data_IF_862609773081
#
_entry.id   IF_862609773081
#
_cell.length_a   1.000
_cell.length_b   1.000
_cell.length_c   1.000
_cell.angle_alpha   90.00
_cell.angle_beta   90.00
_cell.angle_gamma   90.00
#
_symmetry.space_group_name_H-M   'P 1'
#
loop_
_entity.id
_entity.type
_entity.pdbx_description
1 polymer ?
#
# COMPACT_ATOMS: atom_id res chain seq x y z
N UNK A 1 -45.92 -41.67 -62.65
CA UNK A 1 -44.80 -40.97 -62.51
C UNK A 1 -45.14 -40.43 -61.30
N UNK A 2 -44.19 -41.08 -59.99
CA UNK A 2 -44.39 -40.96 -58.84
C UNK A 2 -43.18 -40.03 -58.48
N UNK A 3 -44.05 -38.52 -57.93
CA UNK A 3 -42.99 -37.40 -57.20
C UNK A 3 -42.93 -37.83 -55.80
N UNK A 4 -41.74 -37.62 -55.10
CA UNK A 4 -41.13 -38.50 -54.21
C UNK A 4 -40.80 -36.96 -53.99
N UNK A 5 -41.37 -36.38 -52.42
CA UNK A 5 -41.44 -35.12 -52.11
C UNK A 5 -40.24 -35.28 -50.90
N UNK A 6 -38.82 -34.63 -50.73
CA UNK A 6 -37.94 -34.45 -49.71
C UNK A 6 -38.15 -33.56 -48.77
N UNK A 7 -38.75 -34.05 -47.44
CA UNK A 7 -38.80 -32.70 -46.55
C UNK A 7 -37.47 -32.64 -46.04
N UNK A 8 -36.34 -31.70 -46.05
CA UNK A 8 -35.19 -31.75 -45.46
C UNK A 8 -35.75 -30.79 -43.86
N UNK A 9 -35.39 -31.77 -43.21
CA UNK A 9 -35.36 -31.16 -40.99
C UNK A 9 -33.88 -30.15 -41.41
N UNK A 10 -34.09 -29.15 -41.39
CA UNK A 10 -33.17 -28.34 -41.02
C UNK A 10 -32.89 -28.50 -39.70
N UNK A 11 -32.15 -29.20 -38.49
CA UNK A 11 -32.29 -29.42 -37.43
C UNK A 11 -31.38 -28.01 -36.99
N UNK A 12 -32.03 -27.31 -36.12
CA UNK A 12 -31.50 -25.64 -35.37
C UNK A 12 -31.06 -26.09 -34.45
N UNK A 13 -29.71 -26.35 -34.24
CA UNK A 13 -28.93 -26.36 -32.86
C UNK A 13 -28.38 -25.27 -32.38
N UNK A 14 -29.68 -24.98 -31.50
CA UNK A 14 -29.84 -23.71 -30.33
C UNK A 14 -28.41 -23.68 -29.41
N UNK A 15 -27.44 -22.85 -29.72
CA UNK A 15 -26.31 -23.11 -29.20
C UNK A 15 -27.30 -22.26 -27.36
N UNK A 16 -27.33 -22.63 -26.81
CA UNK A 16 -27.21 -22.63 -25.36
C UNK A 16 -26.07 -21.94 -24.91
N UNK A 17 -25.72 -20.13 -24.70
CA UNK A 17 -24.64 -19.68 -24.57
C UNK A 17 -24.60 -19.95 -22.76
N UNK A 18 -24.07 -20.67 -22.73
CA UNK A 18 -23.28 -20.72 -21.42
C UNK A 18 -23.29 -19.53 -21.15
N UNK A 19 -23.70 -18.66 -19.60
CA UNK A 19 -23.23 -17.53 -19.48
C UNK A 19 -21.39 -17.92 -18.85
N UNK A 20 -20.41 -17.56 -19.39
CA UNK A 20 -19.06 -17.59 -19.26
C UNK A 20 -19.38 -16.95 -17.69
N UNK A 21 -19.13 -17.77 -16.75
CA UNK A 21 -19.28 -16.92 -15.76
C UNK A 21 -17.78 -16.19 -15.60
N UNK A 22 -17.67 -14.73 -15.43
CA UNK A 22 -16.42 -14.08 -15.07
C UNK A 22 -15.95 -15.01 -13.94
N UNK A 23 -14.48 -15.73 -14.45
CA UNK A 23 -14.16 -16.14 -13.08
C UNK A 23 -13.89 -14.89 -12.36
N UNK A 24 -14.41 -15.13 -10.58
CA UNK A 24 -13.50 -14.26 -9.91
C UNK A 24 -12.48 -14.04 -9.64
N UNK A 25 -11.55 -13.24 -9.37
CA UNK A 25 -10.31 -13.07 -9.27
C UNK A 25 -10.13 -14.04 -7.97
N UNK A 26 -8.81 -15.08 -7.81
CA UNK A 26 -8.77 -15.17 -6.49
C UNK A 26 -7.89 -14.52 -5.67
N UNK A 27 -8.56 -13.22 -5.03
CA UNK A 27 -7.93 -12.45 -3.93
C UNK A 27 -7.11 -13.32 -2.59
N UNK A 28 -5.79 -13.05 -3.01
CA UNK A 28 -5.15 -13.34 -1.56
C UNK A 28 -5.61 -12.98 -0.35
N UNK A 29 -6.21 -14.07 0.54
CA UNK A 29 -6.64 -13.23 2.08
C UNK A 29 -5.58 -12.53 3.00
N UNK A 30 -6.16 -11.45 3.54
CA UNK A 30 -5.22 -10.54 4.69
C UNK A 30 -6.42 -10.04 5.45
N UNK A 31 -6.80 -10.79 6.80
CA UNK A 31 -7.23 -9.88 7.72
C UNK A 31 -6.80 -9.16 8.50
N UNK A 32 -7.55 -8.24 8.96
CA UNK A 32 -7.15 -6.87 9.32
C UNK A 32 -8.29 -6.73 10.57
N UNK A 33 -7.86 -5.51 11.44
CA UNK A 33 -8.94 -5.69 12.54
C UNK A 33 -9.75 -3.33 12.23
N UNK A 34 -10.91 -3.21 12.99
CA UNK A 34 -11.43 -2.27 13.29
C UNK A 34 -11.45 -2.48 14.47
N UNK A 35 -10.91 -1.09 15.16
CA UNK A 35 -10.62 -0.90 17.27
C UNK A 35 -11.39 -0.20 17.53
N UNK A 36 -12.18 -0.03 18.67
CA UNK A 36 -12.89 1.10 19.38
C UNK A 36 -12.18 0.50 20.79
N UNK A 37 -12.25 2.01 21.83
CA UNK A 37 -11.91 2.05 23.35
C UNK A 37 -12.68 1.09 24.08
N UNK A 38 -14.41 0.89 23.72
CA UNK A 38 -14.86 -0.29 24.13
C UNK A 38 -15.36 -1.94 23.88
N UNK A 39 -15.20 -1.50 22.37
CA UNK A 39 -15.55 -3.04 21.90
C UNK A 39 -14.08 -3.83 21.38
N UNK A 40 -12.70 -3.27 22.05
CA UNK A 40 -11.53 -4.09 21.66
C UNK A 40 -11.47 -4.03 19.87
N UNK A 41 -10.66 -5.26 19.26
CA UNK A 41 -10.66 -4.94 18.00
C UNK A 41 -11.50 -6.53 17.19
N UNK A 42 -12.62 -5.49 16.39
CA UNK A 42 -13.31 -6.86 15.30
C UNK A 42 -12.43 -6.97 14.37
N UNK A 43 -12.11 -8.43 13.59
CA UNK A 43 -11.77 -8.93 12.86
C UNK A 43 -12.39 -8.24 11.44
N UNK A 44 -11.90 -7.83 10.38
CA UNK A 44 -12.64 -7.72 9.20
C UNK A 44 -12.00 -8.93 7.98
N UNK A 45 -12.96 -9.11 7.02
CA UNK A 45 -12.65 -10.34 6.26
C UNK A 45 -12.89 -9.53 4.69
N UNK A 46 -10.98 -9.25 4.84
CA UNK A 46 -10.45 -8.13 4.20
C UNK A 46 -9.65 -9.28 3.14
N UNK A 47 -9.00 -8.41 1.96
CA UNK A 47 -8.48 -9.51 0.85
C UNK A 47 -7.17 -8.45 0.33
N UNK A 48 -6.19 -8.61 -0.27
CA UNK A 48 -5.56 -7.53 -1.16
C UNK A 48 -5.97 -8.35 -2.50
N UNK A 49 -5.76 -6.97 -3.29
CA UNK A 49 -5.78 -6.96 -4.63
C UNK A 49 -5.28 -5.94 -5.90
N UNK A 50 -4.29 -7.08 -7.02
CA UNK A 50 -3.13 -5.93 -7.28
C UNK A 50 -3.75 -5.25 -8.31
N UNK A 51 -2.36 -3.76 -8.35
CA UNK A 51 -2.95 -2.75 -8.68
C UNK A 51 -2.94 -3.25 -11.21
N UNK A 52 -4.02 -2.50 -11.65
CA UNK A 52 -4.27 -3.44 -12.47
C UNK A 52 -3.04 -2.84 -13.83
N UNK A 53 -2.11 -1.08 -13.42
CA UNK A 53 -1.23 -0.79 -13.83
C UNK A 53 0.21 -0.94 -13.36
N UNK A 54 0.39 -2.30 -12.77
CA UNK A 54 1.29 -2.97 -12.30
C UNK A 54 2.51 -3.51 -13.64
N UNK A 55 3.28 -2.56 -13.39
CA UNK A 55 4.30 -2.57 -14.54
C UNK A 55 4.93 -4.58 -14.73
N UNK A 56 4.48 -5.37 -14.35
CA UNK A 56 5.27 -6.84 -14.42
C UNK A 56 3.77 -7.62 -14.32
N UNK A 57 2.52 -7.13 -13.90
CA UNK A 57 1.30 -7.52 -13.58
C UNK A 57 1.39 -8.82 -14.62
N UNK A 58 1.24 -10.04 -14.46
CA UNK A 58 0.34 -11.53 -14.35
C UNK A 58 -0.76 -11.59 -14.14
N UNK A 59 -1.57 -12.70 -15.27
CA UNK A 59 -2.69 -12.02 -15.39
C UNK A 59 -3.47 -11.36 -15.97
N UNK A 60 -5.00 -11.37 -16.73
CA UNK A 60 -5.37 -10.61 -16.61
C UNK A 60 -6.40 -9.65 -15.24
N UNK A 61 -6.47 -8.51 -15.10
CA UNK A 61 -7.15 -7.82 -14.20
C UNK A 61 -8.93 -8.13 -13.47
N UNK A 62 -9.01 -8.91 -12.66
CA UNK A 62 -11.01 -9.08 -12.62
C UNK A 62 -10.19 -10.43 -13.07
N UNK A 63 -9.48 -11.59 -13.11
CA UNK A 63 -9.84 -12.76 -13.61
C UNK A 63 -8.16 -13.52 -13.17
N UNK A 64 -7.52 -12.95 -12.31
CA UNK A 64 -6.19 -13.44 -11.51
C UNK A 64 -6.58 -14.25 -10.85
N UNK A 65 -5.66 -15.71 -10.88
CA UNK A 65 -5.43 -16.57 -10.04
C UNK A 65 -4.24 -16.73 -8.68
N UNK A 66 -4.52 -17.31 -7.90
CA UNK A 66 -3.35 -17.75 -7.02
C UNK A 66 -1.81 -17.84 -7.50
N UNK A 67 -1.91 -18.17 -8.40
CA UNK A 67 -0.69 -18.67 -8.86
C UNK A 67 0.01 -17.26 -9.96
N UNK A 68 -1.11 -16.06 -10.29
CA UNK A 68 -0.59 -14.87 -10.54
C UNK A 68 -0.10 -13.92 -9.25
N UNK A 69 -0.69 -14.12 -8.48
CA UNK A 69 -0.38 -13.55 -7.30
C UNK A 69 1.45 -13.76 -6.79
N UNK A 70 1.22 -15.01 -6.49
CA UNK A 70 2.47 -15.53 -6.56
C UNK A 70 3.84 -15.14 -7.09
N UNK A 71 3.65 -15.27 -8.96
CA UNK A 71 4.63 -14.70 -9.90
C UNK A 71 4.68 -13.35 -9.72
N UNK A 72 3.74 -13.06 -9.23
CA UNK A 72 3.86 -11.34 -9.07
C UNK A 72 4.43 -10.91 -7.37
N UNK A 73 4.84 -12.11 -6.97
CA UNK A 73 6.01 -11.45 -5.47
C UNK A 73 4.61 -11.43 -4.45
N UNK A 74 3.64 -11.90 -4.17
CA UNK A 74 2.81 -11.58 -3.72
C UNK A 74 2.43 -12.67 -2.86
N UNK A 75 2.15 -13.15 -1.66
CA UNK A 75 1.64 -14.20 -0.77
C UNK A 75 1.49 -13.56 0.99
N UNK A 76 0.45 -14.41 0.72
CA UNK A 76 -0.21 -14.13 2.17
C UNK A 76 -0.56 -15.25 3.31
N UNK A 77 -0.38 -15.15 4.30
CA UNK A 77 -0.07 -16.47 5.50
C UNK A 77 -0.71 -15.43 7.04
N UNK A 78 -1.91 -16.20 7.53
CA UNK A 78 -2.69 -15.42 8.42
C UNK A 78 -2.97 -14.63 8.30
N UNK A 79 -2.56 -13.56 9.21
CA UNK A 79 -2.51 -12.16 8.82
C UNK A 79 -1.79 -11.18 8.57
N UNK A 80 -0.43 -11.80 7.71
CA UNK A 80 0.83 -11.17 6.70
C UNK A 80 0.36 -11.45 5.69
N UNK A 81 1.05 -10.13 4.98
CA UNK A 81 1.35 -10.14 3.44
C UNK A 81 2.55 -9.95 3.39
N UNK A 82 3.54 -11.01 2.71
CA UNK A 82 4.58 -10.40 2.17
C UNK A 82 4.92 -10.13 0.76
N UNK A 83 5.39 -9.21 0.33
CA UNK A 83 5.61 -8.61 -0.88
C UNK A 83 7.20 -8.47 -1.39
N UNK A 84 7.16 -9.56 -2.55
CA UNK A 84 8.95 -9.43 -3.04
C UNK A 84 9.24 -8.53 -3.78
N UNK A 85 10.46 -7.86 -4.71
CA UNK A 85 10.67 -6.83 -5.16
C UNK A 85 10.96 -8.36 -6.51
N UNK A 86 11.75 -9.46 -6.09
CA UNK A 86 11.86 -10.04 -7.43
C UNK A 86 11.20 -11.52 -7.05
N UNK A 87 10.58 -11.90 -8.41
CA UNK A 87 10.63 -13.52 -8.59
C UNK A 87 11.09 -14.21 -9.21
N UNK A 88 11.98 -15.41 -8.53
CA UNK A 88 12.60 -16.55 -8.82
C UNK A 88 12.18 -17.63 -10.07
N UNK A 89 12.63 -17.53 -11.52
CA UNK A 89 11.67 -18.61 -12.29
C UNK A 89 13.13 -19.61 -13.04
N UNK A 90 12.43 -20.21 -13.63
CA UNK A 90 13.32 -21.28 -14.44
C UNK A 90 13.95 -20.65 -15.76
N UNK A 91 13.79 -19.65 -16.00
CA UNK A 91 14.52 -18.34 -16.82
C UNK A 91 15.36 -17.76 -16.54
N UNK A 92 15.37 -17.50 -14.93
CA UNK A 92 16.28 -16.18 -14.17
C UNK A 92 14.92 -15.48 -13.01
N UNK A 93 15.96 -14.53 -12.60
CA UNK A 93 15.37 -13.39 -12.01
C UNK A 93 14.48 -12.49 -12.20
N UNK A 94 13.07 -12.47 -12.03
CA UNK A 94 12.09 -11.24 -12.72
C UNK A 94 11.78 -10.47 -11.74
N UNK A 95 11.93 -9.14 -12.27
CA UNK A 95 11.24 -8.08 -11.34
C UNK A 95 9.54 -8.55 -11.18
N UNK A 96 8.89 -7.91 -9.98
CA UNK A 96 8.06 -8.37 -9.64
C UNK A 96 7.34 -6.79 -9.32
N UNK A 97 7.78 -6.13 -8.56
CA UNK A 97 7.56 -4.75 -7.71
C UNK A 97 6.11 -4.63 -7.44
N UNK A 98 5.21 -5.57 -6.58
CA UNK A 98 3.65 -5.36 -6.60
C UNK A 98 3.00 -4.26 -6.05
N UNK A 99 1.74 -3.59 -6.38
CA UNK A 99 1.19 -2.76 -6.07
C UNK A 99 -0.26 -3.38 -5.53
N UNK A 100 -0.55 -2.96 -4.06
CA UNK A 100 -1.73 -3.78 -3.74
C UNK A 100 -2.81 -2.55 -3.13
N UNK A 101 -3.80 -3.33 -3.04
CA UNK A 101 -5.00 -2.33 -2.24
C UNK A 101 -5.96 -3.30 -1.68
N UNK A 102 -6.50 -2.53 -0.35
CA UNK A 102 -7.12 -3.56 0.94
C UNK A 102 -8.62 -3.71 0.18
N UNK A 103 -8.82 -5.07 -0.01
CA UNK A 103 -10.38 -5.23 -0.68
C UNK A 103 -11.18 -5.87 0.43
N UNK A 104 -12.33 -5.43 0.69
CA UNK A 104 -13.57 -5.68 1.01
C UNK A 104 -14.19 -6.99 0.88
N UNK A 105 -14.84 -7.66 1.77
CA UNK A 105 -15.84 -8.59 1.27
C UNK A 105 -16.79 -8.55 0.28
N UNK A 106 -17.45 -7.41 -0.10
CA UNK A 106 -18.41 -6.24 -0.97
C UNK A 106 -18.30 -5.98 -2.15
N UNK A 107 -16.49 -6.33 -2.33
CA UNK A 107 -15.37 -6.19 -3.98
C UNK A 107 -15.06 -4.70 -3.88
N UNK A 108 -15.15 -3.81 -3.36
CA UNK A 108 -15.17 -2.58 -3.33
C UNK A 108 -13.87 -2.61 -2.27
N UNK A 109 -13.34 -1.44 -2.56
CA UNK A 109 -11.84 -1.08 -1.87
C UNK A 109 -12.55 -0.47 -0.32
N UNK A 110 -11.52 -0.91 1.17
CA UNK A 110 -11.94 -0.56 2.50
C UNK A 110 -11.68 0.84 2.13
N UNK A 111 -12.69 1.85 2.35
CA UNK A 111 -12.11 3.40 3.21
C UNK A 111 -11.92 3.22 4.67
N UNK A 112 -10.64 3.93 4.64
CA UNK A 112 -10.35 3.88 6.06
C UNK A 112 -10.69 5.25 6.61
N UNK A 113 -11.45 5.95 7.30
CA UNK A 113 -11.57 6.84 8.05
C UNK A 113 -10.85 7.07 9.19
N UNK A 114 -9.92 7.97 8.75
CA UNK A 114 -8.59 8.07 10.05
C UNK A 114 -8.63 9.58 10.60
N UNK A 115 -9.40 10.70 10.10
CA UNK A 115 -9.41 11.89 11.16
C UNK A 115 -9.91 11.49 12.97
N UNK A 116 -9.21 11.82 13.59
CA UNK A 116 -9.43 11.23 14.92
C UNK A 116 -9.15 9.91 15.34
N UNK A 117 -8.62 9.33 14.65
CA UNK A 117 -7.99 7.90 14.77
C UNK A 117 -6.65 7.76 14.90
N UNK A 118 -6.42 6.31 14.68
CA UNK A 118 -5.30 5.54 14.75
C UNK A 118 -5.11 4.77 13.85
N UNK A 119 -3.93 4.53 13.43
CA UNK A 119 -3.75 2.87 12.22
C UNK A 119 -1.92 2.66 12.59
N UNK A 120 -2.49 0.98 13.16
CA UNK A 120 -1.25 0.09 13.34
C UNK A 120 -0.98 -0.96 12.48
N UNK A 121 0.76 -1.36 12.23
CA UNK A 121 0.70 -2.67 11.47
C UNK A 121 2.20 -3.07 11.98
N UNK A 122 2.31 -4.34 11.97
CA UNK A 122 3.60 -4.81 12.59
C UNK A 122 4.53 -5.22 10.60
N UNK A 123 5.83 -4.51 11.25
CA UNK A 123 6.31 -4.61 9.70
C UNK A 123 7.79 -5.21 10.30
N UNK A 124 7.96 -5.66 9.15
CA UNK A 124 9.36 -6.57 8.95
C UNK A 124 10.23 -5.88 7.49
N UNK A 125 11.16 -4.87 7.51
CA UNK A 125 11.73 -4.41 6.47
C UNK A 125 13.24 -5.16 6.53
N UNK A 126 13.45 -5.72 7.05
CA UNK A 126 14.99 -6.79 7.58
C UNK A 126 15.86 -6.89 5.97
N UNK A 127 14.76 -6.91 5.21
CA UNK A 127 15.28 -7.97 4.35
C UNK A 127 15.46 -6.53 2.98
N UNK A 128 15.52 -5.40 3.06
CA UNK A 128 15.29 -4.29 2.22
C UNK A 128 16.23 -3.58 2.24
N UNK A 129 17.49 -3.73 1.51
CA UNK A 129 19.05 -2.64 1.60
C UNK A 129 18.43 -1.55 0.84
N UNK A 130 19.26 -0.99 1.44
CA UNK A 130 19.07 0.51 0.74
C UNK A 130 19.18 0.62 -0.77
N UNK A 131 17.96 1.56 -1.19
CA UNK A 131 17.67 1.50 -2.79
C UNK A 131 16.44 0.87 -2.61
N UNK A 132 15.55 0.16 -1.45
CA UNK A 132 14.44 -0.43 -1.93
C UNK A 132 13.52 0.53 -1.14
N UNK A 133 12.44 0.37 -1.38
CA UNK A 133 10.96 1.40 -0.60
C UNK A 133 9.91 0.45 -0.64
N UNK A 134 10.04 -0.13 0.64
CA UNK A 134 8.51 -0.96 0.99
C UNK A 134 7.66 -0.11 1.44
N UNK A 135 6.28 0.27 0.93
CA UNK A 135 5.53 1.37 1.43
C UNK A 135 4.51 1.10 2.05
N UNK A 136 3.84 1.75 2.31
CA UNK A 136 2.79 1.61 3.49
C UNK A 136 1.78 2.75 3.30
N UNK A 137 1.04 2.81 2.53
CA UNK A 137 -0.03 4.40 2.64
C UNK A 137 -1.27 4.45 2.12
N UNK A 138 -2.01 5.45 1.91
CA UNK A 138 -3.32 5.69 1.73
C UNK A 138 -3.18 6.82 0.32
N UNK A 139 -4.28 6.33 -0.43
CA UNK A 139 -4.88 7.44 -1.74
C UNK A 139 -6.19 7.62 -1.57
N UNK A 140 -6.53 9.00 -1.52
CA UNK A 140 -8.15 9.05 -1.61
C UNK A 140 -8.62 8.60 -3.01
N UNK A 141 -8.61 7.13 -3.34
CA UNK A 141 -9.02 6.34 -4.59
C UNK A 141 -10.53 6.64 -4.06
N UNK A 142 -11.44 6.46 -5.17
CA UNK A 142 -12.86 5.82 -4.71
C UNK A 142 -12.79 4.40 -4.74
N UNK A 143 -14.06 4.26 -3.90
CA UNK A 143 -14.43 2.71 -2.77
C UNK A 143 -14.87 1.70 -4.28
N UNK A 144 -15.19 1.96 -5.34
CA UNK A 144 -15.43 1.05 -6.17
C UNK A 144 -14.44 0.97 -7.18
N UNK A 145 -13.19 1.98 -7.25
CA UNK A 145 -11.97 1.61 -7.88
C UNK A 145 -12.43 3.01 -9.20
N UNK A 146 -13.68 3.65 -9.64
CA UNK A 146 -13.30 5.02 -10.09
C UNK A 146 -12.90 6.16 -10.36
N UNK A 147 -12.25 6.67 -11.35
CA UNK A 147 -11.29 7.82 -11.18
C UNK A 147 -9.91 7.12 -11.89
N UNK A 148 -8.92 8.16 -12.12
CA UNK A 148 -7.78 6.95 -12.69
C UNK A 148 -8.08 7.47 -14.11
N UNK A 149 -7.23 6.22 -15.21
CA UNK A 149 -7.27 5.82 -16.09
C UNK A 149 -7.23 3.99 -16.34
N UNK A 150 -8.49 4.44 -17.14
CA UNK A 150 -9.11 2.74 -17.71
C UNK A 150 -10.73 2.71 -16.94
N UNK A 151 -11.49 3.14 -16.34
CA UNK A 151 -12.57 3.26 -15.45
C UNK A 151 -12.72 2.50 -14.13
N UNK A 152 -14.22 2.01 -14.42
CA UNK A 152 -14.69 1.38 -12.35
C UNK A 152 -13.92 0.46 -12.29
N UNK A 153 -13.27 -0.23 -11.32
CA UNK A 153 -13.60 -1.57 -11.03
C UNK A 153 -12.28 -1.77 -9.82
N UNK A 154 -12.63 -1.72 -8.13
CA UNK A 154 -11.70 -2.17 -7.34
C UNK A 154 -11.39 -3.14 -7.38
N UNK A 155 -12.19 -4.41 -7.62
CA UNK A 155 -12.19 -6.05 -8.00
C UNK A 155 -10.75 -5.97 -8.68
N UNK A 156 -10.55 -5.05 -9.39
CA UNK A 156 -9.40 -5.21 -10.87
C UNK A 156 -8.64 -4.18 -10.73
N UNK A 157 -8.26 -3.79 -9.43
CA UNK A 157 -6.81 -2.65 -8.85
C UNK A 157 -7.10 -1.61 -10.03
N UNK A 158 -8.20 -1.02 -10.00
CA UNK A 158 -8.25 0.25 -10.99
C UNK A 158 -8.35 1.08 -9.90
N UNK A 159 -8.49 2.66 -10.86
CA UNK A 159 -8.40 3.97 -9.90
C UNK A 159 -7.64 4.33 -9.07
N UNK A 160 -6.84 4.14 -9.27
CA UNK A 160 -4.94 4.52 -8.56
C UNK A 160 -5.01 6.07 -8.56
N UNK A 161 -4.43 6.62 -7.90
CA UNK A 161 -4.06 8.03 -7.76
C UNK A 161 -3.01 7.85 -6.26
N UNK A 162 -2.45 9.35 -6.58
CA UNK A 162 -1.81 9.95 -5.78
C UNK A 162 -1.18 11.13 -5.98
N UNK A 163 -0.16 11.96 -4.46
CA UNK A 163 0.28 13.28 -4.85
C UNK A 163 1.04 13.93 -6.08
N UNK A 164 1.94 12.43 -6.52
CA UNK A 164 2.63 12.66 -8.02
C UNK A 164 1.70 13.10 -9.20
N UNK A 165 0.64 12.81 -8.87
CA UNK A 165 -0.40 13.10 -10.20
C UNK A 165 0.00 12.95 -11.45
N UNK A 166 0.60 11.30 -11.26
CA UNK A 166 1.41 10.65 -12.54
C UNK A 166 -0.67 10.02 -13.40
N UNK A 167 -1.15 10.86 -13.96
CA UNK A 167 -2.36 10.52 -14.97
C UNK A 167 -3.54 10.97 -13.72
N UNK A 168 -3.64 11.08 -12.57
CA UNK A 168 -4.72 11.35 -11.74
C UNK A 168 -4.62 11.32 -10.38
N UNK A 169 -4.84 13.05 -9.91
CA UNK A 169 -4.31 13.56 -8.42
C UNK A 169 -5.53 12.89 -7.26
N UNK A 170 -5.06 12.40 -6.24
CA UNK A 170 -5.77 12.64 -5.09
C UNK A 170 -4.74 12.41 -3.86
N UNK A 171 -5.55 13.29 -2.63
CA UNK A 171 -4.46 13.37 -1.30
C UNK A 171 -3.82 12.09 -1.12
N UNK A 172 -2.95 12.22 -0.72
CA UNK A 172 -2.01 10.52 -0.50
C UNK A 172 -1.48 10.99 1.22
N UNK A 173 -1.35 10.22 1.88
CA UNK A 173 -0.27 10.21 3.29
C UNK A 173 -0.36 8.69 3.13
N UNK A 174 1.49 9.21 3.48
CA UNK A 174 2.60 8.16 3.21
C UNK A 174 2.53 7.80 5.05
N UNK A 175 1.89 6.57 4.82
CA UNK A 175 2.21 6.22 6.57
C UNK A 175 4.11 5.83 6.74
N UNK A 176 4.57 4.50 5.77
CA UNK A 176 5.25 4.34 6.04
C UNK A 176 6.50 4.24 4.52
N UNK A 177 6.95 4.77 4.29
CA UNK A 177 7.92 5.09 3.46
C UNK A 177 9.71 4.37 3.88
N UNK A 178 10.17 3.21 3.62
CA UNK A 178 11.08 2.47 4.45
C UNK A 178 12.25 1.65 3.88
N UNK A 179 12.77 1.72 4.25
CA UNK A 179 13.72 0.18 4.25
C UNK A 179 14.69 -0.13 5.26
N UNK A 180 15.61 -1.52 5.73
CA UNK A 180 15.87 -1.45 6.86
C UNK A 180 17.13 -0.37 7.04
N UNK A 181 17.08 0.88 6.37
CA UNK A 181 18.46 2.05 6.82
C UNK A 181 17.95 2.71 6.83
N UNK A 182 16.53 3.78 6.62
CA UNK A 182 16.08 4.61 6.64
C UNK A 182 14.33 4.44 6.75
N UNK A 183 13.57 5.54 6.94
CA UNK A 183 12.07 5.84 7.07
C UNK A 183 11.64 6.82 6.54
N UNK A 184 10.61 7.23 6.05
CA UNK A 184 10.25 8.59 6.13
C UNK A 184 8.49 8.67 6.14
N UNK A 185 7.78 9.39 6.89
CA UNK A 185 6.50 8.90 7.09
C UNK A 185 5.96 10.86 6.33
N UNK A 186 4.83 10.72 5.26
CA UNK A 186 4.86 12.37 4.62
C UNK A 186 3.69 12.65 4.22
N UNK A 187 2.99 13.52 4.67
CA UNK A 187 1.29 13.69 4.35
C UNK A 187 1.53 14.85 3.14
N UNK A 188 1.36 14.43 1.88
CA UNK A 188 0.74 15.07 0.49
C UNK A 188 -0.83 15.91 0.47
N UNK A 189 -1.05 16.86 0.84
CA UNK A 189 -2.59 16.87 0.52
C UNK A 189 -2.43 17.45 -1.40
N UNK A 190 -3.62 17.41 -0.84
CA UNK A 190 -3.82 18.19 -2.83
C UNK A 190 -5.46 19.14 -2.06
N UNK A 191 -5.33 20.04 -3.33
CA UNK A 191 -6.83 20.30 -3.79
C UNK A 191 -7.08 20.63 -5.00
N UNK A 192 -8.06 19.87 -5.64
CA UNK A 192 -8.33 19.73 -6.62
C UNK A 192 -7.51 19.02 -7.33
N UNK A 193 -6.81 19.38 -8.70
CA UNK A 193 -5.75 18.51 -9.25
C UNK A 193 -4.16 19.51 -8.34
N UNK A 194 -4.61 20.14 -8.11
CA UNK A 194 -2.69 20.76 -7.46
C UNK A 194 -2.90 19.94 -6.29
N UNK A 195 -1.66 19.31 -5.97
CA UNK A 195 -1.05 18.32 -4.66
C UNK A 195 0.22 19.37 -4.61
N UNK A 196 0.70 18.84 -3.13
CA UNK A 196 1.67 18.73 -2.80
C UNK A 196 3.16 17.78 -2.88
N UNK A 197 3.87 18.10 -3.83
CA UNK A 197 4.36 16.97 -4.38
C UNK A 197 5.45 16.64 -3.83
N UNK A 198 6.36 17.52 -3.13
CA UNK A 198 7.45 17.52 -1.99
C UNK A 198 6.64 17.17 -0.52
N UNK A 199 5.70 17.38 -0.62
CA UNK A 199 5.06 16.96 1.10
C UNK A 199 5.71 17.51 2.15
N UNK A 200 5.49 17.09 3.31
CA UNK A 200 5.92 17.59 4.88
C UNK A 200 6.67 16.74 5.72
N UNK A 201 7.19 15.46 4.86
CA UNK A 201 8.03 14.44 5.27
C UNK A 201 8.77 14.46 6.46
N UNK A 202 8.44 13.64 7.64
CA UNK A 202 9.26 13.56 8.92
C UNK A 202 10.14 12.41 8.29
N UNK A 203 11.47 12.69 8.72
CA UNK A 203 12.85 11.36 8.59
C UNK A 203 13.41 11.48 9.93
N UNK A 204 13.47 10.54 10.89
CA UNK A 204 14.39 10.82 12.11
C UNK A 204 15.95 10.63 11.44
N UNK A 205 16.62 10.25 10.53
CA UNK A 205 17.86 10.81 10.36
C UNK A 205 18.44 11.90 9.55
N UNK A 206 17.39 12.67 9.12
CA UNK A 206 17.20 13.80 8.60
C UNK A 206 17.11 15.30 9.24
N UNK A 207 16.07 14.39 10.95
CA UNK A 207 15.69 15.07 11.49
C UNK A 207 16.51 15.56 12.63
N UNK A 208 18.36 14.61 12.44
CA UNK A 208 19.62 14.58 13.14
C UNK A 208 19.64 13.59 13.95
N UNK A 209 18.22 12.57 14.49
CA UNK A 209 18.29 11.47 15.18
C UNK A 209 18.87 10.30 14.07
N UNK A 210 20.22 9.90 13.83
CA UNK A 210 20.84 8.94 13.35
C UNK A 210 20.98 7.61 13.42
N UNK A 211 21.03 7.58 15.26
CA UNK A 211 20.90 6.21 15.92
C UNK A 211 19.76 5.66 16.25
N UNK A 212 18.60 6.23 15.64
CA UNK A 212 17.34 5.93 16.21
C UNK A 212 16.65 5.01 14.95
N UNK A 213 16.64 4.95 13.61
CA UNK A 213 16.29 4.09 13.06
C UNK A 213 17.64 3.12 11.97
N UNK A 214 17.58 1.76 12.41
CA UNK A 214 18.53 1.20 11.26
C UNK A 214 18.14 -0.51 12.16
N UNK A 215 19.31 -1.13 11.35
CA UNK A 215 19.77 -2.25 12.28
C UNK A 215 20.74 -2.13 13.58
N UNK A 216 20.02 -3.19 14.81
CA UNK A 216 20.31 -2.75 16.19
C UNK A 216 20.77 -0.69 16.62
N UNK A 217 19.69 0.12 15.80
CA UNK A 217 19.18 1.32 16.97
C UNK A 217 17.86 1.08 17.26
N UNK A 218 17.89 2.61 17.92
CA UNK A 218 16.12 2.89 18.95
C UNK A 218 15.27 2.21 18.36
N UNK A 219 14.93 1.70 17.00
CA UNK A 219 14.16 1.00 16.10
C UNK A 219 15.08 0.12 15.22
N UNK A 220 15.29 -1.50 15.81
CA UNK A 220 16.06 -2.34 15.59
C UNK A 220 15.46 -2.67 13.84
N UNK A 221 15.87 -2.45 12.99
CA UNK A 221 15.47 -2.90 11.73
C UNK A 221 15.81 -4.27 11.23
N UNK A 222 16.44 -4.66 11.99
CA UNK A 222 17.39 -6.33 11.97
C UNK A 222 15.72 -7.01 12.42
N UNK A 223 15.03 -7.08 13.16
CA UNK A 223 13.55 -7.35 13.68
C UNK A 223 12.63 -6.81 13.29
N UNK A 224 11.79 -7.48 13.20
CA UNK A 224 9.58 -6.89 13.41
C UNK A 224 10.02 -5.85 14.22
N UNK A 225 8.77 -4.91 13.97
CA UNK A 225 8.73 -3.99 14.99
C UNK A 225 6.94 -3.41 14.85
N UNK A 226 6.57 -2.88 15.36
CA UNK A 226 5.11 -2.33 15.52
C UNK A 226 5.18 -0.85 14.79
N UNK A 227 4.75 -0.03 13.95
CA UNK A 227 4.17 1.31 13.44
C UNK A 227 2.96 1.32 14.03
N UNK A 228 2.72 2.88 14.43
CA UNK A 228 1.36 3.36 15.30
C UNK A 228 1.32 4.49 14.78
N UNK A 229 0.56 5.11 13.87
CA UNK A 229 0.24 6.70 13.46
C UNK A 229 -0.84 7.09 13.55
N UNK A 230 -0.99 8.39 14.46
CA UNK A 230 -1.94 8.98 15.03
C UNK A 230 -2.22 10.06 14.29
N UNK A 231 -3.78 10.30 13.73
CA UNK A 231 -4.08 11.60 13.14
C UNK A 231 -5.07 12.08 14.55
N UNK A 232 -4.47 13.36 15.12
CA UNK A 232 -5.05 13.67 16.07
C UNK A 232 -6.27 15.14 15.89
N UNK A 233 -7.35 15.02 15.80
CA UNK A 233 -8.07 16.43 15.46
C UNK A 233 -8.21 17.03 16.35
N UNK A 234 -8.50 18.70 16.49
CA UNK A 234 -8.93 19.17 17.25
C UNK A 234 -10.28 20.22 16.69
N UNK A 235 -11.61 20.31 17.20
CA UNK A 235 -12.34 20.83 16.21
C UNK A 235 -12.98 20.40 15.19
N UNK A 236 -12.72 18.85 15.20
CA UNK A 236 -12.73 18.19 13.33
C UNK A 236 -11.76 19.06 12.85
N UNK A 237 -10.54 19.24 12.85
CA UNK A 237 -9.56 19.17 11.97
C UNK A 237 -8.28 18.39 12.27
N UNK A 238 -7.85 18.65 11.60
CA UNK A 238 -6.07 17.31 11.92
C UNK A 238 -5.46 18.91 12.35
N UNK A 239 -4.91 18.06 13.58
CA UNK A 239 -4.10 19.19 14.23
C UNK A 239 -2.76 18.48 14.17
N UNK A 240 -2.27 17.21 14.12
CA UNK A 240 -0.94 16.87 14.08
C UNK A 240 -1.13 15.18 14.04
N UNK A 241 -0.07 14.84 13.08
CA UNK A 241 0.20 13.51 13.01
C UNK A 241 1.02 12.77 13.87
N UNK A 242 1.35 11.95 14.29
CA UNK A 242 1.97 11.54 15.28
C UNK A 242 2.51 10.07 15.45
N UNK A 243 3.93 9.84 15.23
CA UNK A 243 4.26 8.59 15.36
C UNK A 243 4.59 7.66 16.14
N UNK A 244 4.61 6.77 16.75
CA UNK A 244 4.94 5.68 17.64
C UNK A 244 5.87 4.65 17.10
N UNK A 245 6.22 3.42 17.54
CA UNK A 245 6.39 2.29 17.63
C UNK A 245 6.76 1.65 18.95
N UNK A 246 6.59 0.28 18.58
CA UNK A 246 6.62 -0.64 19.39
C UNK A 246 7.56 -1.64 18.94
N UNK A 247 8.40 -2.48 20.31
CA UNK A 247 9.24 -3.17 19.23
C UNK A 247 9.68 -4.17 21.05
N UNK A 248 9.90 -5.63 20.91
CA UNK A 248 10.20 -6.43 22.04
C UNK A 248 9.29 -5.93 23.18
N UNK A 249 7.91 -5.51 23.32
CA UNK A 249 6.96 -5.08 24.00
C UNK A 249 6.76 -3.70 24.16
N UNK A 250 8.06 -3.14 24.13
CA UNK A 250 8.46 -1.80 24.79
C UNK A 250 8.07 -0.52 23.66
N UNK A 251 7.29 0.55 24.15
CA UNK A 251 6.67 1.37 23.27
C UNK A 251 8.14 2.75 23.08
N UNK A 252 8.30 2.79 22.17
CA UNK A 252 9.33 3.64 21.46
C UNK A 252 8.52 4.85 21.05
N UNK A 253 9.23 5.93 21.94
CA UNK A 253 8.54 7.71 21.35
C UNK A 253 9.17 8.43 20.08
N UNK A 254 9.23 9.70 20.14
CA UNK A 254 9.60 10.22 19.34
C UNK A 254 10.12 9.98 17.46
N UNK A 255 9.61 9.05 17.46
CA UNK A 255 9.09 8.59 15.82
C UNK A 255 8.74 9.67 14.72
N UNK A 256 8.44 11.21 15.46
CA UNK A 256 8.21 12.10 14.39
C UNK A 256 6.52 12.45 15.01
N UNK A 257 6.54 14.11 15.00
CA UNK A 257 5.17 14.83 14.81
C UNK A 257 5.04 15.85 13.67
N UNK A 258 4.12 15.69 13.04
CA UNK A 258 3.49 16.84 11.64
C UNK A 258 2.64 17.69 12.04
N UNK A 259 2.75 18.92 12.57
CA UNK A 259 1.88 19.85 12.69
C UNK A 259 1.81 20.74 11.23
N UNK A 260 2.50 21.02 10.55
CA UNK A 260 2.43 21.86 9.64
C UNK A 260 2.52 21.04 7.89
N UNK A 261 1.99 21.39 6.88
CA UNK A 261 1.96 20.59 5.86
C UNK A 261 1.05 21.22 4.71
N UNK A 262 2.30 21.46 3.40
CA UNK A 262 1.76 22.20 2.39
C UNK A 262 0.88 23.66 2.59
N UNK A 263 0.54 24.58 1.37
CA UNK A 263 0.01 25.20 1.72
C UNK A 263 -1.89 25.29 1.67
N UNK A 264 -2.69 26.08 2.95
CA UNK A 264 -4.33 25.64 2.78
C UNK A 264 -4.63 26.49 1.61
N UNK A 265 -4.16 27.29 0.99
CA UNK A 265 -4.95 28.10 -0.39
C UNK A 265 -5.17 27.02 -1.62
N UNK A 266 -3.66 26.33 -1.71
CA UNK A 266 -3.06 26.14 -3.16
C UNK A 266 -3.12 24.05 -3.14
N UNK A 267 -2.82 24.14 -2.18
CA UNK A 267 -2.77 22.31 -1.71
C UNK A 267 -2.81 21.99 -0.40
N UNK A 268 -4.38 22.70 0.45
CA UNK A 268 -5.26 22.54 0.82
C UNK A 268 -4.87 21.93 2.31
N UNK A 269 -3.71 21.72 2.66
CA UNK A 269 -2.75 21.72 3.78
C UNK A 269 -2.84 21.03 4.76
N UNK A 270 -2.86 21.18 5.65
CA UNK A 270 -3.50 20.09 6.99
C UNK A 270 -4.60 19.73 7.11
N UNK A 271 -5.63 21.10 6.67
CA UNK A 271 -6.88 21.12 6.65
C UNK A 271 -7.42 20.37 5.69
N UNK A 272 -6.30 20.16 4.32
CA UNK A 272 -7.19 19.53 3.26
C UNK A 272 -6.91 18.28 3.94
N UNK A 273 -5.61 17.53 4.55
CA UNK A 273 -5.06 16.61 4.08
C UNK A 273 -6.38 15.86 5.45
N UNK A 274 -6.95 16.46 6.52
CA UNK A 274 -7.63 15.97 7.89
C UNK A 274 -9.01 15.55 7.43
N UNK A 275 -9.50 16.60 6.10
CA UNK A 275 -10.86 15.88 5.58
C UNK A 275 -10.63 14.88 4.47
N UNK A 276 -9.89 14.46 4.11
CA UNK A 276 -9.72 13.15 3.16
C UNK A 276 -9.25 12.00 4.23
N UNK A 277 -8.45 12.05 5.30
CA UNK A 277 -8.65 11.09 6.00
C UNK A 277 -10.19 10.83 7.10
N UNK A 278 -11.04 11.80 6.79
CA UNK A 278 -12.43 11.95 7.39
C UNK A 278 -13.25 11.25 6.32
N UNK A 279 -13.43 11.53 4.87
CA UNK A 279 -14.01 11.01 4.27
C UNK A 279 -13.59 9.52 3.73
N UNK A 280 -12.24 9.39 4.48
CA UNK A 280 -11.60 7.99 4.30
C UNK A 280 -10.77 7.48 2.98
N UNK A 281 -10.24 6.78 2.87
CA UNK A 281 -8.95 6.58 1.96
C UNK A 281 -8.21 5.49 1.83
N UNK A 282 -8.08 4.51 0.48
CA UNK A 282 -7.81 3.15 0.13
C UNK A 282 -6.35 2.95 0.86
N UNK A 283 -5.91 1.90 1.77
CA UNK A 283 -5.00 1.46 1.73
C UNK A 283 -4.60 0.58 0.95
N UNK A 284 -3.18 1.49 0.42
CA UNK A 284 -2.04 0.74 -0.49
C UNK A 284 -1.05 0.31 0.13
N UNK A 285 0.03 -0.88 -0.46
CA UNK A 285 1.35 -1.54 -0.04
C UNK A 285 1.78 -1.65 -1.45
N UNK A 286 3.19 -1.33 -0.89
CA UNK A 286 3.81 -1.48 -2.60
C UNK A 286 5.60 -2.19 -1.98
N UNK A 287 6.23 -2.74 -2.91
CA UNK A 287 7.34 -2.56 -3.04
C UNK A 287 7.93 -2.21 -4.20
N UNK A 288 9.08 -1.12 -4.61
CA UNK A 288 10.02 -0.71 -5.28
C UNK A 288 11.33 -0.45 -5.34
N UNK A 289 12.13 0.38 -6.11
CA UNK A 289 12.96 0.98 -6.28
C UNK A 289 13.51 2.05 -8.00
N UNK A 290 13.88 2.79 -7.06
CA UNK A 290 14.10 4.09 -8.38
C UNK A 290 15.15 3.74 -9.35
N UNK A 291 15.33 3.51 -10.43
CA UNK A 291 16.04 3.41 -11.39
C UNK A 291 16.80 4.68 -11.96
N UNK A 292 16.66 5.48 -11.56
CA UNK A 292 16.78 7.31 -12.06
C UNK A 292 17.98 7.63 -10.41
N UNK A 293 17.13 7.52 -9.27
CA UNK A 293 18.05 8.37 -8.60
C UNK A 293 18.32 6.83 -7.00
N UNK A 294 18.11 5.84 -7.36
CA UNK A 294 18.56 4.81 -6.72
C UNK A 294 17.93 5.31 -4.85
N UNK A 295 16.97 5.85 -5.07
CA UNK A 295 16.36 6.31 -3.49
C UNK A 295 16.88 7.41 -2.77
N UNK A 296 18.11 7.93 -3.31
CA UNK A 296 19.05 9.00 -2.16
C UNK A 296 17.92 9.66 -1.39
N UNK A 297 16.14 10.57 -1.96
CA UNK A 297 16.08 11.05 -1.29
C UNK A 297 15.79 10.50 0.08
N UNK A 298 15.30 9.50 0.40
CA UNK A 298 15.04 8.41 1.13
C UNK A 298 15.83 7.97 2.17
N UNK A 299 17.30 7.28 2.16
CA UNK A 299 18.21 6.42 2.49
C UNK A 299 19.10 6.85 2.57
N UNK A 300 20.09 8.13 1.53
CA UNK A 300 21.20 8.42 1.21
C UNK A 300 21.36 10.22 1.73
N UNK A 301 22.77 10.59 1.81
CA UNK A 301 22.96 12.06 2.14
C UNK A 301 22.86 12.24 3.47
N UNK A 302 21.53 13.53 3.28
CA UNK A 302 20.95 13.76 5.08
C UNK A 302 20.00 12.89 5.56
N UNK A 303 19.71 11.95 4.43
CA UNK A 303 18.03 11.26 4.75
C UNK A 303 18.36 9.70 5.02
N UNK A 304 19.81 9.39 4.81
CA UNK A 304 20.62 7.92 5.48
C UNK A 304 21.86 7.82 5.33
N UNK A 305 22.14 6.71 5.96
CA UNK A 305 23.31 6.08 6.15
C UNK A 305 24.29 5.77 4.76
N UNK A 306 23.13 5.35 3.59
CA UNK A 306 23.40 4.76 2.08
C UNK A 306 24.46 5.30 1.56
N UNK A 307 25.44 4.86 1.22
CA UNK A 307 26.49 5.11 0.14
C UNK A 307 25.91 5.99 -1.20
N UNK A 308 26.83 7.02 -1.82
CA UNK A 308 25.71 6.74 -3.21
C UNK A 308 26.03 5.47 -4.06
N UNK A 309 25.30 5.32 -5.05
CA UNK A 309 24.84 4.35 -6.30
C UNK A 309 25.09 3.00 -5.19
N UNK A 310 25.24 2.36 -3.84
CA UNK A 310 24.79 1.59 -3.16
C UNK A 310 23.49 0.65 -3.45
N UNK A 311 22.12 1.79 -3.57
CA UNK A 311 20.80 1.33 -3.61
C UNK A 311 20.27 0.95 -5.53
N UNK A 312 21.47 1.37 -6.33
CA UNK A 312 21.22 1.14 -7.84
C UNK A 312 20.59 -0.46 -7.61
N UNK A 313 19.59 -0.33 -8.72
CA UNK A 313 18.58 -1.42 -8.85
C UNK A 313 19.25 -2.51 -9.54
N UNK A 314 20.84 -2.85 -10.06
CA UNK A 314 21.76 -3.65 -10.82
C UNK A 314 22.30 -4.45 -9.02
N UNK A 315 22.50 -3.49 -8.25
CA UNK A 315 23.25 -3.93 -7.10
C UNK A 315 22.28 -4.87 -6.12
N UNK A 316 21.17 -4.42 -6.25
CA UNK A 316 20.10 -4.96 -5.42
C UNK A 316 19.91 -6.19 -6.20
N UNK A 317 19.23 -6.40 -6.81
CA UNK A 317 19.00 -7.40 -7.67
C UNK A 317 20.15 -8.53 -7.44
N UNK A 318 21.76 -8.18 -7.62
CA UNK A 318 22.83 -8.99 -7.78
C UNK A 318 23.47 -9.49 -6.72
N UNK A 319 22.77 -8.80 -5.22
CA UNK A 319 22.90 -9.14 -3.83
C UNK A 319 21.80 -9.64 -2.73
N UNK A 320 20.69 -8.73 -2.96
CA UNK A 320 19.35 -8.55 -2.61
C UNK A 320 18.07 -9.88 -3.32
N UNK A 321 18.65 -10.72 -3.85
CA UNK A 321 17.86 -11.29 -5.09
C UNK A 321 16.20 -11.31 -4.36
N UNK A 322 16.50 -11.67 -2.91
CA UNK A 322 15.17 -12.38 -2.30
C UNK A 322 14.69 -11.24 -1.16
N UNK A 323 14.88 -9.92 -1.37
CA UNK A 323 14.06 -8.22 -1.11
C UNK A 323 13.24 -8.52 -1.02
N UNK A 324 12.30 -8.68 0.48
CA UNK A 324 10.67 -8.33 0.37
C UNK A 324 10.65 -7.17 1.54
N UNK A 325 9.19 -7.17 2.10
CA UNK A 325 8.78 -6.90 2.97
C UNK A 325 7.62 -7.25 3.72
N UNK A 326 7.20 -7.36 4.74
CA UNK A 326 6.21 -7.95 5.21
C UNK A 326 5.40 -7.63 6.41
N UNK A 327 3.85 -6.96 5.81
CA UNK A 327 3.53 -6.30 6.56
C UNK A 327 2.12 -6.92 7.02
N UNK A 328 2.30 -6.75 8.83
CA UNK A 328 1.06 -7.79 8.58
C UNK A 328 0.12 -7.11 10.60
N UNK A 329 -0.56 -7.90 10.85
CA UNK A 329 -1.36 -7.19 11.74
C UNK A 329 -1.86 -5.59 11.66
N UNK A 330 -2.59 -5.46 10.78
CA UNK A 330 -3.06 -4.15 10.37
C UNK A 330 -4.25 -4.08 10.88
N UNK A 331 -4.53 -2.79 11.65
CA UNK A 331 -5.32 -2.49 12.70
C UNK A 331 -5.77 -0.91 12.94
N UNK A 332 -6.95 -0.80 12.45
CA UNK A 332 -7.08 0.93 12.53
C UNK A 332 -8.54 1.29 13.34
N UNK A 333 -8.55 1.88 14.16
CA UNK A 333 -9.50 2.64 14.94
C UNK A 333 -9.47 3.81 16.15
N UNK A 334 -9.90 3.35 17.23
CA UNK A 334 -10.42 4.91 18.07
C UNK A 334 -8.35 4.92 18.68
N UNK A 335 -7.76 6.36 18.87
CA UNK A 335 -6.93 6.86 19.19
C UNK A 335 -6.35 5.87 20.63
N UNK A 336 -5.77 4.75 20.65
CA UNK A 336 -4.95 4.02 21.69
C UNK A 336 -5.44 2.96 22.13
N UNK A 337 -6.28 2.30 20.73
CA UNK A 337 -7.09 1.02 20.89
C UNK A 337 -6.70 -0.10 20.14
N UNK A 338 -5.51 -0.11 19.62
CA UNK A 338 -5.18 -1.10 18.11
C UNK A 338 -3.83 -2.00 18.66
N UNK A 339 -3.24 -1.26 19.43
CA UNK A 339 -2.09 -2.14 20.11
C UNK A 339 -2.79 -2.40 21.58
N UNK A 340 -3.49 -2.39 22.44
CA UNK A 340 -4.14 -3.07 23.58
C UNK A 340 -4.27 -4.86 23.70
N UNK A 341 -3.92 -5.64 24.03
CA UNK A 341 -4.34 -6.81 24.02
C UNK A 341 -5.90 -6.88 24.98
#
# INVERSE_FOLDING_TARGET
MSFKLHIFIFALSLLVAVPVARAAEDYPPLPTWKCTTSGGCVQQNTFVVLDQDSKFARGAPGSRTAADYVAMGVSTSGNALTMYHYVKTSSGLNNATPRLYLLGADGKYVLMNLLNQELSVDVDTSTLPCGENGAFYLSEMAADGSGGSGGSGAGSGKGYCDAQCQGFCCNEMDILESNSMATAMTPHPCKGNTCDKGGCGYNPYASGQRSYWGPGKTVDTSKPFTVITQFVANGGKLSQITRKYIQNGRQIGNGGTISTCGNEGTTGGMTGMGQALGRGMVLAMSIWNDATQNMVWLDSGNNGPCASGQGSPSNIQSQHPDTHVVFSNIRWGDIGSTTKA
#
